data_IF_343912034866
#
_entry.id   IF_343912034866
#
_cell.length_a   1.000
_cell.length_b   1.000
_cell.length_c   1.000
_cell.angle_alpha   90.00
_cell.angle_beta   90.00
_cell.angle_gamma   90.00
#
_symmetry.space_group_name_H-M   'P 1'
#
loop_
_entity.id
_entity.type
_entity.pdbx_description
1 polymer ?
#
# COMPACT_ATOMS: atom_id res chain seq x y z
N UNK A 1 -3.03 -56.70 -51.52
CA UNK A 1 -1.99 -55.82 -50.42
C UNK A 1 -2.36 -54.59 -50.64
N UNK A 2 -3.53 -53.90 -49.81
CA UNK A 2 -3.73 -52.50 -50.22
C UNK A 2 -3.00 -51.53 -49.34
N UNK A 3 -1.76 -50.50 -49.84
CA UNK A 3 -1.37 -49.69 -49.46
C UNK A 3 -2.22 -48.54 -49.01
N UNK A 4 -2.14 -48.16 -47.53
CA UNK A 4 -3.10 -47.07 -47.47
C UNK A 4 -2.33 -46.11 -47.17
N UNK A 5 -2.65 -44.94 -48.13
CA UNK A 5 -2.36 -43.59 -48.44
C UNK A 5 -1.49 -43.13 -47.34
N UNK A 6 -0.12 -42.10 -47.28
CA UNK A 6 0.24 -41.13 -46.56
C UNK A 6 -0.47 -39.94 -46.29
N UNK A 7 -1.44 -39.58 -46.64
CA UNK A 7 -2.57 -38.67 -47.04
C UNK A 7 -3.16 -38.35 -46.01
N UNK A 8 -3.33 -39.26 -45.03
CA UNK A 8 -4.75 -39.31 -43.71
C UNK A 8 -3.56 -39.43 -42.46
N UNK A 9 -2.58 -39.42 -42.53
CA UNK A 9 -1.58 -39.36 -40.70
C UNK A 9 -1.43 -38.00 -40.97
N UNK A 10 -0.80 -37.12 -42.01
CA UNK A 10 -0.39 -36.04 -41.80
C UNK A 10 -1.60 -35.09 -41.07
N UNK A 11 -3.08 -35.24 -41.87
CA UNK A 11 -4.28 -34.37 -41.76
C UNK A 11 -4.76 -34.67 -40.11
N UNK A 12 -4.56 -35.39 -39.44
CA UNK A 12 -4.72 -36.40 -37.89
C UNK A 12 -3.74 -35.62 -37.03
N UNK A 13 -2.43 -35.17 -37.55
CA UNK A 13 -1.27 -34.32 -36.94
C UNK A 13 -1.44 -32.65 -36.94
N UNK A 14 -2.30 -32.46 -37.77
CA UNK A 14 -2.66 -30.90 -37.92
C UNK A 14 -3.66 -30.26 -37.06
N UNK A 15 -4.77 -31.31 -37.15
CA UNK A 15 -5.50 -30.89 -36.18
C UNK A 15 -5.19 -31.23 -34.84
N UNK A 16 -4.46 -31.86 -34.53
CA UNK A 16 -3.77 -32.32 -33.02
C UNK A 16 -3.15 -30.93 -32.32
N UNK A 17 -2.22 -30.87 -33.43
CA UNK A 17 -1.45 -29.40 -33.06
C UNK A 17 -2.16 -28.05 -33.08
N UNK A 18 -3.01 -27.85 -33.89
CA UNK A 18 -3.85 -26.54 -34.15
C UNK A 18 -4.96 -26.42 -32.92
N UNK A 19 -5.47 -27.66 -32.10
CA UNK A 19 -6.38 -27.56 -30.71
C UNK A 19 -5.30 -27.52 -30.18
N UNK A 20 -3.81 -28.17 -29.82
CA UNK A 20 -3.08 -27.86 -28.90
C UNK A 20 -2.72 -25.93 -28.13
N UNK A 21 -2.57 -25.55 -29.84
CA UNK A 21 -1.95 -24.32 -29.73
C UNK A 21 -3.22 -23.46 -29.29
N UNK A 22 -4.88 -24.12 -29.63
CA UNK A 22 -5.14 -23.29 -29.15
C UNK A 22 -5.97 -23.40 -27.64
N UNK A 23 -5.80 -24.10 -27.04
CA UNK A 23 -5.24 -24.81 -25.90
C UNK A 23 -4.57 -23.83 -25.56
N UNK A 24 -3.76 -23.62 -25.95
CA UNK A 24 -2.05 -22.89 -25.19
C UNK A 24 -2.64 -21.32 -25.09
N UNK A 25 -2.87 -20.91 -26.53
CA UNK A 25 -3.10 -19.16 -26.66
C UNK A 25 -4.70 -19.02 -25.67
N UNK A 26 -5.51 -19.94 -24.92
CA UNK A 26 -6.40 -19.21 -24.12
C UNK A 26 -6.29 -19.45 -23.01
N UNK A 27 -4.92 -20.81 -22.72
CA UNK A 27 -4.29 -20.33 -21.04
C UNK A 27 -3.80 -19.28 -21.01
N UNK A 28 -3.03 -18.88 -21.88
CA UNK A 28 -2.67 -17.27 -22.07
C UNK A 28 -3.32 -16.59 -21.81
N UNK A 29 -4.23 -16.29 -22.61
CA UNK A 29 -5.61 -15.11 -22.72
C UNK A 29 -5.94 -14.82 -21.16
N UNK A 30 -6.50 -16.31 -20.94
CA UNK A 30 -7.22 -16.57 -19.31
C UNK A 30 -5.81 -15.92 -17.97
N UNK A 31 -5.00 -16.13 -18.09
CA UNK A 31 -3.56 -15.40 -17.21
C UNK A 31 -3.68 -13.96 -17.61
N UNK A 32 -3.66 -14.04 -18.34
CA UNK A 32 -3.07 -12.16 -19.08
C UNK A 32 -4.86 -11.57 -18.32
N UNK A 33 -5.66 -12.15 -18.85
CA UNK A 33 -7.13 -11.26 -17.81
C UNK A 33 -6.91 -11.84 -16.81
N UNK A 34 -6.23 -12.34 -15.67
CA UNK A 34 -6.18 -12.91 -14.38
C UNK A 34 -5.27 -11.85 -13.90
N UNK A 35 -3.83 -11.74 -14.72
CA UNK A 35 -3.47 -10.61 -14.00
C UNK A 35 -3.64 -8.90 -14.29
N UNK A 36 -4.73 -8.50 -15.45
CA UNK A 36 -4.90 -7.39 -15.34
C UNK A 36 -5.68 -7.12 -14.30
N UNK A 37 -6.93 -7.74 -14.12
CA UNK A 37 -7.92 -8.08 -13.19
C UNK A 37 -7.12 -7.44 -11.67
N UNK A 38 -6.21 -8.50 -11.35
CA UNK A 38 -5.49 -8.26 -10.26
C UNK A 38 -4.82 -7.02 -9.98
N UNK A 39 -4.09 -6.16 -11.15
CA UNK A 39 -4.00 -5.31 -11.32
C UNK A 39 -4.23 -3.47 -11.30
N UNK A 40 -5.62 -4.01 -11.25
CA UNK A 40 -7.42 -3.47 -11.40
C UNK A 40 -7.44 -3.33 -10.16
N UNK A 41 -8.10 -4.47 -9.45
CA UNK A 41 -8.06 -4.35 -8.39
C UNK A 41 -6.85 -3.79 -7.18
N UNK A 42 -5.76 -3.98 -7.21
CA UNK A 42 -4.46 -3.05 -6.75
C UNK A 42 -4.80 -1.69 -6.84
N UNK A 43 -5.12 -1.12 -8.11
CA UNK A 43 -4.86 0.13 -8.29
C UNK A 43 -5.88 0.54 -7.60
N UNK A 44 -7.10 0.16 -7.68
CA UNK A 44 -8.24 0.59 -7.18
C UNK A 44 -8.35 0.68 -5.80
N UNK A 45 -7.61 -0.51 -4.77
CA UNK A 45 -7.28 -0.62 -3.41
C UNK A 45 -6.33 0.61 -2.87
N UNK A 46 -5.46 0.91 -3.62
CA UNK A 46 -4.47 1.82 -3.42
C UNK A 46 -5.16 3.57 -3.62
N UNK A 47 -5.89 3.34 -3.94
CA UNK A 47 -6.82 4.78 -4.16
C UNK A 47 -7.47 4.83 -3.36
N UNK A 48 -8.11 3.70 -2.64
CA UNK A 48 -9.35 3.89 -1.38
C UNK A 48 -8.16 4.03 -0.48
N UNK A 49 -7.39 3.60 -0.14
CA UNK A 49 -5.97 3.44 0.54
C UNK A 49 -5.86 5.07 1.05
N UNK A 50 -5.47 5.78 -0.06
CA UNK A 50 -5.19 6.90 -0.08
C UNK A 50 -6.64 7.94 0.42
N UNK A 51 -7.39 7.46 -0.07
CA UNK A 51 -8.65 8.34 -0.07
C UNK A 51 -8.80 8.23 2.20
N UNK A 52 -8.65 6.95 2.69
CA UNK A 52 -8.85 6.26 3.86
C UNK A 52 -7.55 7.63 4.49
N UNK A 53 -6.58 7.45 4.11
CA UNK A 53 -5.66 7.98 4.98
C UNK A 53 -5.70 9.46 4.70
N UNK A 54 -6.11 10.59 4.08
CA UNK A 54 -6.66 11.38 3.88
C UNK A 54 -8.08 11.94 4.68
N UNK A 55 -9.08 11.01 4.51
CA UNK A 55 -10.01 11.32 5.39
C UNK A 55 -9.92 11.49 7.32
N UNK A 56 -8.47 10.22 7.63
CA UNK A 56 -8.29 9.95 8.52
C UNK A 56 -7.42 11.48 9.32
N UNK A 57 -6.43 12.16 8.50
CA UNK A 57 -5.91 13.41 8.62
C UNK A 57 -6.50 14.69 8.75
N UNK A 58 -7.98 14.42 8.08
CA UNK A 58 -8.85 15.45 8.17
C UNK A 58 -9.66 15.51 9.39
N UNK A 59 -10.06 14.35 10.00
CA UNK A 59 -10.83 14.78 11.27
C UNK A 59 -9.94 14.92 12.45
N UNK A 60 -8.42 15.27 12.60
CA UNK A 60 -8.21 15.34 13.75
C UNK A 60 -8.19 14.55 14.90
N UNK A 61 -8.38 13.63 14.59
CA UNK A 61 -8.56 12.56 15.91
C UNK A 61 -7.59 11.78 16.06
N UNK A 62 -7.46 11.49 14.83
CA UNK A 62 -6.34 9.86 14.11
C UNK A 62 -5.23 10.09 13.52
N UNK A 63 -4.01 10.00 13.51
CA UNK A 63 -3.20 9.21 12.27
C UNK A 63 -2.45 7.81 12.56
N UNK A 64 -2.95 7.73 11.14
CA UNK A 64 -2.28 6.07 11.80
C UNK A 64 -0.26 6.05 11.59
N UNK A 65 -0.27 5.50 13.06
CA UNK A 65 0.80 5.52 13.82
C UNK A 65 1.98 5.32 12.53
N UNK A 66 2.37 4.95 11.77
CA UNK A 66 3.24 4.57 10.79
C UNK A 66 3.32 5.77 9.54
N UNK A 67 2.42 6.56 9.84
CA UNK A 67 2.43 7.58 8.89
C UNK A 67 2.42 8.95 9.63
N UNK A 68 2.39 9.00 10.82
CA UNK A 68 2.18 9.96 11.62
C UNK A 68 3.71 10.49 11.51
N UNK A 69 4.72 10.10 11.54
CA UNK A 69 5.85 11.06 11.16
C UNK A 69 5.48 11.96 10.05
N UNK A 70 5.43 11.05 8.69
CA UNK A 70 4.86 12.15 7.83
C UNK A 70 4.16 13.50 7.87
N UNK A 71 3.02 13.10 8.87
CA UNK A 71 2.10 14.41 8.86
C UNK A 71 2.22 15.49 10.08
N UNK A 72 3.47 14.87 11.10
CA UNK A 72 3.93 15.72 11.88
C UNK A 72 4.97 16.57 11.29
N UNK A 73 5.40 16.26 10.73
CA UNK A 73 7.05 16.91 9.70
C UNK A 73 5.86 17.95 8.60
N UNK A 74 4.91 17.76 7.64
CA UNK A 74 4.31 18.40 6.99
C UNK A 74 3.58 19.10 7.66
N UNK A 75 3.22 19.21 8.79
CA UNK A 75 1.98 20.32 9.61
C UNK A 75 3.56 21.03 10.29
N UNK A 76 4.72 20.79 10.07
CA UNK A 76 5.75 21.38 10.92
C UNK A 76 6.32 22.53 9.79
N UNK A 77 6.97 22.06 8.67
CA UNK A 77 7.18 22.46 7.84
C UNK A 77 6.48 22.98 6.80
N UNK A 78 5.37 23.24 6.75
CA UNK A 78 3.99 23.70 6.17
C UNK A 78 4.17 23.30 4.38
N UNK A 79 4.41 21.83 4.51
CA UNK A 79 4.41 21.22 3.22
C UNK A 79 3.78 19.88 3.18
N UNK A 80 3.26 19.75 2.05
CA UNK A 80 1.53 18.67 1.67
C UNK A 80 1.96 17.41 2.43
N UNK A 81 1.31 16.72 2.98
CA UNK A 81 1.08 15.28 3.68
C UNK A 81 1.48 14.13 2.77
N UNK A 82 1.11 14.20 1.32
CA UNK A 82 1.43 13.00 0.16
C UNK A 82 3.03 13.83 0.01
N UNK A 83 3.42 14.67 -0.30
CA UNK A 83 5.06 14.78 -0.18
C UNK A 83 6.03 14.59 0.65
N UNK A 84 5.79 14.95 1.87
CA UNK A 84 6.03 14.20 3.19
C UNK A 84 5.66 12.28 3.20
N UNK A 85 4.76 12.17 2.98
CA UNK A 85 4.42 10.40 2.67
C UNK A 85 5.28 9.65 1.82
N UNK A 86 5.46 10.37 0.57
CA UNK A 86 6.43 9.92 -0.15
C UNK A 86 7.83 10.12 0.55
N UNK A 87 8.58 11.40 0.85
CA UNK A 87 9.72 11.28 1.65
C UNK A 87 9.93 10.06 2.86
N UNK A 88 9.28 9.62 3.43
CA UNK A 88 8.77 9.04 4.52
C UNK A 88 8.84 7.05 4.01
N UNK A 89 7.98 7.35 2.87
CA UNK A 89 8.05 5.87 2.31
C UNK A 89 9.84 6.21 1.52
N UNK A 90 9.95 6.48 0.71
CA UNK A 90 11.32 6.44 0.20
C UNK A 90 12.33 5.65 1.28
N UNK A 91 12.30 6.68 2.36
CA UNK A 91 13.22 6.26 4.11
C UNK A 91 13.15 4.65 3.96
N UNK A 92 11.52 4.12 4.01
CA UNK A 92 11.07 3.11 4.04
C UNK A 92 11.87 1.88 3.31
N UNK A 93 12.09 2.39 2.34
CA UNK A 93 12.88 0.89 0.71
C UNK A 93 14.24 1.51 1.27
N UNK A 94 14.86 2.58 1.65
CA UNK A 94 16.18 2.85 1.46
C UNK A 94 16.46 1.89 3.17
N UNK A 95 15.80 1.54 4.14
CA UNK A 95 15.93 1.21 5.21
C UNK A 95 16.02 -0.56 5.04
N UNK A 96 14.38 -0.96 3.87
CA UNK A 96 14.11 -2.12 4.12
C UNK A 96 15.20 -3.13 3.03
N UNK A 97 15.86 -2.23 2.07
CA UNK A 97 17.23 -2.56 1.10
C UNK A 97 18.65 -2.84 2.31
N UNK A 98 19.01 -1.78 3.05
CA UNK A 98 19.47 -1.87 4.36
C UNK A 98 19.51 -3.16 5.11
N UNK A 99 18.52 -3.27 5.76
CA UNK A 99 18.07 -4.80 6.35
C UNK A 99 18.13 -5.51 5.99
N UNK A 100 17.15 -5.88 4.32
CA UNK A 100 18.16 -7.07 3.98
C UNK A 100 18.65 -7.57 3.27
N UNK A 101 19.56 -6.30 2.74
CA UNK A 101 21.04 -6.37 2.46
C UNK A 101 21.13 -7.42 0.87
N UNK A 102 21.69 -8.24 0.72
CA UNK A 102 22.25 -9.30 -0.35
C UNK A 102 20.94 -9.73 -0.93
N UNK A 103 19.20 -10.13 0.09
CA UNK A 103 18.44 -10.63 0.26
C UNK A 103 17.13 -9.76 -0.26
N UNK A 104 17.42 -8.73 -0.99
CA UNK A 104 16.71 -8.01 -1.63
C UNK A 104 16.45 -8.20 -2.54
N UNK A 105 14.68 -7.86 -3.19
CA UNK A 105 14.70 -8.45 -4.48
C UNK A 105 14.13 -6.88 -5.25
N UNK A 106 15.22 -7.28 -6.72
CA UNK A 106 14.81 -5.66 -7.35
C UNK A 106 13.12 -5.70 -7.31
N UNK A 107 12.07 -6.62 -6.88
CA UNK A 107 10.91 -5.97 -7.28
C UNK A 107 10.59 -5.02 -5.90
N UNK A 108 11.16 -4.93 -5.11
CA UNK A 108 11.25 -3.97 -3.64
C UNK A 108 11.29 -2.46 -4.57
N UNK A 109 12.20 -2.73 -5.73
CA UNK A 109 12.37 -1.29 -6.36
C UNK A 109 11.20 -0.86 -7.00
N UNK A 110 10.17 -1.53 -6.99
CA UNK A 110 8.57 -0.68 -7.32
C UNK A 110 8.13 -0.47 -6.49
N UNK A 111 8.13 -0.21 -5.39
CA UNK A 111 7.88 0.31 -4.15
C UNK A 111 8.15 1.57 -4.28
N UNK A 112 8.98 2.29 -5.16
CA UNK A 112 9.46 3.75 -4.80
C UNK A 112 8.75 4.42 -5.94
N UNK A 113 8.15 4.02 -7.37
CA UNK A 113 7.29 4.57 -8.25
C UNK A 113 6.04 4.79 -7.38
N UNK A 114 5.34 3.14 -7.33
CA UNK A 114 4.06 3.35 -6.64
C UNK A 114 4.29 4.15 -5.73
N UNK A 115 4.95 4.55 -4.57
CA UNK A 115 4.92 4.96 -3.47
C UNK A 115 4.87 6.96 -4.13
N UNK A 116 5.47 7.24 -5.40
CA UNK A 116 5.28 8.49 -5.85
C UNK A 116 4.00 8.47 -6.13
N UNK A 117 3.22 7.34 -7.01
CA UNK A 117 1.74 7.86 -7.62
C UNK A 117 1.21 8.03 -6.10
N UNK A 118 1.12 7.01 -5.11
CA UNK A 118 0.07 7.05 -3.92
C UNK A 118 0.19 8.23 -3.72
N UNK A 119 1.59 8.94 -3.35
CA UNK A 119 1.57 10.34 -2.61
C UNK A 119 1.13 11.29 -3.51
N UNK A 120 0.76 11.48 -5.06
CA UNK A 120 -0.14 12.58 -5.89
C UNK A 120 -1.31 11.91 -5.63
N UNK A 121 -1.77 10.78 -5.17
CA UNK A 121 -3.61 10.42 -5.19
C UNK A 121 -3.32 11.16 -3.61
N UNK A 122 -2.64 10.92 -2.85
CA UNK A 122 -3.21 11.56 -1.34
C UNK A 122 -3.01 13.32 -1.61
N UNK A 123 -2.12 13.75 -2.08
CA UNK A 123 -2.28 15.39 -2.44
C UNK A 123 -3.48 15.74 -3.14
N UNK A 124 -4.13 14.88 -3.81
CA UNK A 124 -5.48 15.13 -4.74
C UNK A 124 -6.51 15.03 -4.03
N UNK A 125 -6.49 13.98 -3.08
CA UNK A 125 -7.51 13.94 -2.31
C UNK A 125 -7.35 14.86 -1.40
N UNK A 126 -6.10 15.27 -0.77
CA UNK A 126 -6.18 16.70 0.26
C UNK A 126 -7.31 17.61 -0.57
N UNK A 127 -6.85 18.13 -1.49
CA UNK A 127 -7.04 19.24 -2.09
C UNK A 127 -8.50 19.46 -2.81
N UNK A 128 -9.15 17.84 -2.93
CA UNK A 128 -10.52 18.19 -3.35
C UNK A 128 -11.38 17.82 -1.54
N UNK A 129 -11.00 17.64 -0.86
CA UNK A 129 -11.72 17.33 -0.02
C UNK A 129 -11.20 18.62 1.26
N UNK A 130 -11.93 19.59 1.39
CA UNK A 130 -11.83 21.23 2.17
C UNK A 130 -12.84 20.83 3.54
N UNK A 131 -12.44 19.62 4.13
CA UNK A 131 -12.87 19.46 5.16
C UNK A 131 -11.94 19.93 6.48
N UNK A 132 -12.53 20.83 7.69
CA UNK A 132 -11.32 21.14 8.40
C UNK A 132 -12.19 20.67 10.27
N UNK A 133 -11.63 19.70 10.34
CA UNK A 133 -11.93 19.50 12.10
C UNK A 133 -12.42 20.50 13.21
N UNK A 134 -11.71 21.63 13.20
CA UNK A 134 -11.82 22.43 13.70
C UNK A 134 -13.32 23.13 14.10
N UNK A 135 -13.95 23.67 12.70
CA UNK A 135 -15.29 23.83 12.06
C UNK A 135 -16.50 23.25 12.97
N UNK A 136 -16.11 21.49 12.94
CA UNK A 136 -16.69 20.81 13.10
C UNK A 136 -17.03 20.00 14.32
N UNK A 137 -18.03 19.71 14.94
CA UNK A 137 -18.16 19.18 16.38
C UNK A 137 -17.45 17.91 16.19
N UNK A 138 -17.91 17.26 17.65
CA UNK A 138 -17.09 15.45 17.93
C UNK A 138 -17.89 14.65 16.90
N UNK A 139 -19.28 15.20 17.08
CA UNK A 139 -20.18 13.76 16.15
C UNK A 139 -19.48 13.89 14.27
N UNK A 140 -19.47 14.78 13.89
CA UNK A 140 -19.43 14.43 12.39
C UNK A 140 -18.09 14.02 11.99
N UNK A 141 -16.84 14.39 12.78
CA UNK A 141 -15.37 14.29 12.65
C UNK A 141 -15.44 12.23 13.27
N UNK A 142 -15.81 11.90 14.41
CA UNK A 142 -16.02 10.42 14.34
C UNK A 142 -16.69 9.91 13.46
N UNK A 143 -17.92 10.35 12.69
CA UNK A 143 -18.43 9.72 12.08
C UNK A 143 -17.55 9.73 10.65
N UNK A 144 -16.71 10.91 10.18
CA UNK A 144 -15.76 10.60 9.15
C UNK A 144 -14.67 10.04 9.68
N UNK A 145 -14.19 9.59 10.48
CA UNK A 145 -13.34 8.59 11.36
C UNK A 145 -13.36 7.75 11.21
N UNK A 146 -15.02 6.63 11.40
CA UNK A 146 -15.20 5.55 10.99
C UNK A 146 -14.98 5.04 9.27
N UNK A 147 -15.28 6.41 8.35
CA UNK A 147 -15.52 6.19 7.36
C UNK A 147 -14.34 5.75 6.86
N UNK A 148 -12.87 6.75 7.36
CA UNK A 148 -11.79 6.52 6.95
C UNK A 148 -10.92 5.27 7.54
N UNK A 149 -11.16 4.85 8.47
CA UNK A 149 -11.18 3.48 9.13
C UNK A 149 -11.53 2.54 8.20
N UNK A 150 -13.11 2.20 8.09
CA UNK A 150 -13.58 1.40 6.89
C UNK A 150 -12.82 1.42 5.40
N UNK A 151 -12.69 3.14 5.06
CA UNK A 151 -11.43 2.57 3.37
C UNK A 151 -10.86 2.43 3.95
N UNK A 152 -9.71 2.69 4.88
CA UNK A 152 -8.25 2.41 5.07
C UNK A 152 -8.48 0.67 5.35
N UNK A 153 -8.91 0.22 5.87
CA UNK A 153 -9.10 -1.50 5.98
C UNK A 153 -9.50 -1.81 4.65
N UNK A 154 -10.25 -1.44 3.57
CA UNK A 154 -10.75 -2.36 2.61
C UNK A 154 -9.81 -1.83 1.66
N UNK A 155 -8.99 -0.58 1.69
CA UNK A 155 -8.13 -0.50 0.62
C UNK A 155 -6.56 -1.06 0.78
N UNK A 156 -6.21 -1.99 2.52
CA UNK A 156 -5.45 -2.30 2.66
C UNK A 156 -5.29 -3.84 2.56
N UNK A 157 -6.65 -4.45 2.95
CA UNK A 157 -7.57 -5.68 2.52
C UNK A 157 -6.98 -6.10 0.73
N UNK A 158 -7.56 -5.09 0.06
CA UNK A 158 -7.27 -5.39 -1.68
C UNK A 158 -5.60 -5.03 -2.34
N UNK A 159 -4.83 -4.26 -1.91
CA UNK A 159 -3.22 -4.08 -2.17
C UNK A 159 -3.06 -5.88 -1.32
N UNK A 160 -2.95 -6.00 -0.09
CA UNK A 160 -2.66 -6.59 0.68
C UNK A 160 -2.59 -8.42 -0.36
N UNK A 161 -3.95 -8.68 -0.60
CA UNK A 161 -4.72 -9.53 -1.09
C UNK A 161 -4.32 -10.07 -2.48
N UNK A 162 -4.26 -8.98 -3.22
CA UNK A 162 -3.28 -9.06 -4.67
C UNK A 162 -1.96 -9.26 -4.69
N UNK A 163 -1.67 -9.13 -3.51
CA UNK A 163 0.04 -9.63 -3.42
C UNK A 163 1.55 -9.28 -4.72
N UNK A 164 0.88 -8.02 -5.18
CA UNK A 164 1.44 -7.71 -6.06
C UNK A 164 3.14 -7.00 -5.29
N UNK A 165 3.12 -5.82 -5.24
CA UNK A 165 3.83 -5.09 -4.53
C UNK A 165 3.54 -4.26 -2.92
N UNK A 166 4.12 -4.50 -2.13
CA UNK A 166 3.59 -4.44 -0.18
C UNK A 166 3.90 -2.66 -0.02
N UNK A 167 3.07 -2.14 0.17
CA UNK A 167 3.07 -0.04 0.60
C UNK A 167 4.34 -0.78 1.15
N UNK A 168 5.17 0.32 0.92
CA UNK A 168 6.55 1.15 1.87
C UNK A 168 6.38 0.64 3.36
N UNK A 169 5.44 0.73 3.73
CA UNK A 169 4.90 0.58 5.46
C UNK A 169 5.32 -1.26 5.61
N UNK A 170 4.06 -1.66 5.21
CA UNK A 170 4.20 -3.29 5.17
C UNK A 170 5.52 -3.83 4.65
N UNK A 171 5.98 -3.20 3.91
CA UNK A 171 7.25 -3.55 3.53
C UNK A 171 9.03 -3.31 4.54
N UNK A 172 8.85 -2.39 4.86
CA UNK A 172 9.57 -2.33 6.25
C UNK A 172 9.40 -3.22 7.46
N UNK A 173 7.86 -3.00 7.80
CA UNK A 173 7.77 -4.12 9.01
C UNK A 173 7.86 -5.49 8.55
N UNK A 174 7.86 -5.63 7.27
CA UNK A 174 7.74 -7.77 6.83
C UNK A 174 9.54 -7.45 6.93
N UNK A 175 10.12 -6.73 6.44
CA UNK A 175 11.77 -6.91 7.00
C UNK A 175 12.42 -6.45 8.66
N UNK A 176 11.77 -6.19 8.94
CA UNK A 176 11.76 -6.42 10.59
C UNK A 176 11.26 -7.35 10.73
N UNK A 177 10.22 -7.66 10.71
CA UNK A 177 10.01 -9.13 11.13
C UNK A 177 11.32 -10.07 10.93
N UNK A 178 11.35 -10.25 9.65
CA UNK A 178 12.16 -11.02 9.29
C UNK A 178 13.92 -11.53 9.75
N UNK A 179 14.43 -9.90 9.42
CA UNK A 179 15.91 -9.80 10.85
C UNK A 179 15.57 -10.22 12.12
N UNK A 180 14.39 -10.21 12.74
CA UNK A 180 14.18 -10.41 14.44
C UNK A 180 13.85 -11.84 14.18
N UNK A 181 13.15 -12.39 13.44
CA UNK A 181 12.83 -13.96 13.84
C UNK A 181 11.54 -13.70 14.10
N UNK A 182 10.79 -12.71 14.08
CA UNK A 182 9.89 -12.64 15.09
C UNK A 182 8.57 -12.53 13.89
N UNK A 183 6.70 -13.17 14.57
CA UNK A 183 5.77 -12.71 13.47
C UNK A 183 5.65 -11.37 13.38
N UNK A 184 5.22 -10.89 11.79
CA UNK A 184 4.69 -9.52 11.35
C UNK A 184 3.97 -8.75 12.47
N UNK A 185 2.70 -9.42 12.98
CA UNK A 185 2.26 -8.55 13.92
C UNK A 185 2.79 -7.82 15.38
N UNK A 186 4.02 -8.78 15.66
CA UNK A 186 4.87 -8.35 16.75
C UNK A 186 6.00 -7.17 16.15
N UNK A 187 5.95 -7.53 15.42
CA UNK A 187 6.81 -6.26 14.47
C UNK A 187 6.36 -5.05 13.83
N UNK A 188 5.06 -5.15 13.77
CA UNK A 188 4.17 -4.60 13.55
C UNK A 188 3.91 -3.19 14.55
N UNK A 189 3.94 -3.70 15.63
CA UNK A 189 3.70 -3.10 17.21
C UNK A 189 4.61 -2.38 17.01
N UNK A 190 5.63 -2.95 17.33
CA UNK A 190 7.13 -2.24 17.71
C UNK A 190 7.02 -0.81 16.97
N UNK A 191 6.99 -1.15 15.38
CA UNK A 191 7.27 -0.50 14.35
C UNK A 191 6.40 0.70 14.55
N UNK A 192 5.35 0.35 15.05
CA UNK A 192 4.11 1.32 15.41
C UNK A 192 4.47 2.38 16.58
N UNK A 193 5.00 1.42 17.67
CA UNK A 193 5.56 2.18 18.86
C UNK A 193 6.72 3.21 18.55
N UNK A 194 7.64 2.79 17.47
CA UNK A 194 9.03 3.36 17.35
C UNK A 194 8.21 4.55 16.70
N UNK A 195 7.75 4.72 15.42
CA UNK A 195 6.98 5.75 14.85
C UNK A 195 6.54 6.65 15.67
N UNK A 196 5.52 6.77 16.36
CA UNK A 196 4.51 7.43 17.61
C UNK A 196 5.76 7.74 18.30
N UNK A 197 6.64 7.50 18.85
CA UNK A 197 7.60 7.82 19.75
C UNK A 197 8.56 8.66 18.82
N UNK A 198 8.77 8.89 17.61
CA UNK A 198 9.66 9.71 16.90
C UNK A 198 8.92 10.77 16.44
N UNK A 199 7.65 10.59 16.10
CA UNK A 199 6.41 11.69 15.92
C UNK A 199 6.32 12.60 17.40
N UNK A 200 6.56 12.02 18.63
CA UNK A 200 6.34 12.72 19.79
C UNK A 200 7.41 13.74 20.06
N UNK A 201 9.03 12.71 19.79
CA UNK A 201 9.97 13.60 19.83
C UNK A 201 9.84 14.84 18.57
N UNK A 202 9.74 14.77 17.73
CA UNK A 202 9.76 15.51 16.56
C UNK A 202 8.44 16.81 17.09
N UNK A 203 7.57 16.49 17.58
CA UNK A 203 6.28 17.69 17.55
C UNK A 203 6.95 18.45 19.02
N UNK A 204 7.15 17.62 19.87
CA UNK A 204 7.56 18.41 21.44
C UNK A 204 8.78 18.93 21.29
N UNK A 205 9.82 18.53 20.07
CA UNK A 205 10.59 19.41 19.74
C UNK A 205 10.62 20.11 18.76
N UNK A 206 9.57 20.65 18.07
CA UNK A 206 9.73 21.19 17.00
C UNK A 206 8.81 22.53 17.79
N UNK A 207 7.59 22.36 18.09
CA UNK A 207 6.48 22.87 18.93
C UNK A 207 5.75 23.05 19.72
N UNK A 208 6.70 22.46 20.64
CA UNK A 208 6.31 21.98 21.98
C UNK A 208 4.76 21.44 22.45
N UNK A 209 4.49 20.97 21.27
CA UNK A 209 3.08 19.94 21.35
C UNK A 209 2.90 18.77 20.56
N UNK A 210 2.24 18.02 20.64
CA UNK A 210 1.97 16.35 20.06
C UNK A 210 1.83 16.49 19.09
N UNK A 211 1.63 16.46 17.75
CA UNK A 211 1.52 16.48 16.57
C UNK A 211 0.60 15.52 16.02
N UNK A 212 -0.50 14.77 15.80
CA UNK A 212 -1.06 13.71 14.74
C UNK A 212 -1.16 12.67 15.47
N UNK A 213 -1.00 12.75 17.04
CA UNK A 213 -1.37 11.33 17.89
C UNK A 213 -2.56 12.04 18.43
N UNK A 214 -3.75 11.39 18.50
CA UNK A 214 -5.07 10.92 19.20
C UNK A 214 -5.43 9.69 19.66
N UNK A 215 -6.27 9.25 20.43
CA UNK A 215 -7.01 8.51 20.93
C UNK A 215 -7.09 7.16 20.17
N UNK A 216 -7.48 7.15 18.71
CA UNK A 216 -7.26 6.51 17.93
C UNK A 216 -6.13 5.87 17.75
N UNK A 217 -5.30 6.53 17.44
CA UNK A 217 -3.56 6.23 17.49
C UNK A 217 -3.14 5.21 18.09
N UNK A 218 -3.43 5.21 19.36
CA UNK A 218 -2.78 4.61 20.61
C UNK A 218 -3.84 3.68 20.55
N UNK A 219 -5.30 3.07 20.35
CA UNK A 219 -6.44 2.31 20.19
C UNK A 219 -6.02 1.18 19.08
N UNK A 220 -5.52 1.77 17.85
CA UNK A 220 -4.56 0.83 16.85
C UNK A 220 -3.59 0.56 16.74
N UNK A 221 -2.49 0.32 18.15
CA UNK A 221 -1.57 -0.49 18.36
C UNK A 221 -1.83 -1.37 18.86
#
# INVERSE_FOLDING_TARGET
GEGLSPAHSSCQQAGGKAKLCGKFFAKLSFKKAESINRWCCYTLGMVILALGLTLNTKTGLEVSPIVSVAYCVSQILDMNFGDMTFVLYALFVAAQFAIRGRKSHLYDLLQFPLSLVFSRVLNLFDALIPYDSAHHGFLPNFLLLILAILCTGVGVSMTVNMRLVPNPGDGIVAAVAEKMGRDQGFAKNIFDVGCVTVTCIIGLACRGQVIGIGIGTLAAM
#
